data_IF_354005151362
#
_entry.id   IF_354005151362
#
_cell.length_a   1.000
_cell.length_b   1.000
_cell.length_c   1.000
_cell.angle_alpha   90.00
_cell.angle_beta   90.00
_cell.angle_gamma   90.00
#
_symmetry.space_group_name_H-M   'P 1'
#
loop_
_entity.id
_entity.type
_entity.pdbx_description
1 polymer ?
#
# COMPACT_ATOMS: atom_id res chain seq x y z
N UNK A 1 24.03 -19.92 14.05
CA UNK A 1 23.86 -20.32 12.56
C UNK A 1 23.89 -18.69 11.67
N UNK A 2 24.99 -18.37 10.80
CA UNK A 2 24.87 -16.96 9.90
C UNK A 2 24.00 -16.90 9.52
N UNK A 3 23.08 -16.75 9.45
CA UNK A 3 21.97 -16.08 8.50
C UNK A 3 22.55 -15.49 7.60
N UNK A 4 23.14 -15.68 5.86
CA UNK A 4 23.60 -15.25 4.99
C UNK A 4 23.13 -13.85 4.88
N UNK A 5 22.48 -13.30 5.53
CA UNK A 5 21.52 -11.60 5.11
C UNK A 5 21.67 -11.19 6.81
N UNK A 6 21.58 -9.61 6.04
CA UNK A 6 21.33 -8.83 7.29
C UNK A 6 19.78 -8.25 7.80
N UNK A 7 19.95 -8.99 8.79
CA UNK A 7 18.25 -8.60 9.20
C UNK A 7 17.79 -7.32 9.45
N UNK A 8 18.47 -6.37 10.08
CA UNK A 8 17.44 -5.29 10.19
C UNK A 8 17.98 -4.28 8.42
N UNK A 9 18.69 -4.44 7.63
CA UNK A 9 18.51 -3.94 6.27
C UNK A 9 17.32 -5.13 5.37
N UNK A 10 17.05 -6.02 5.90
CA UNK A 10 15.86 -6.69 5.13
C UNK A 10 14.34 -6.11 6.38
N UNK A 11 14.75 -5.90 7.27
CA UNK A 11 13.13 -4.91 8.14
C UNK A 11 13.57 -3.62 7.32
N UNK A 12 14.21 -2.95 6.72
CA UNK A 12 14.18 -1.76 6.20
C UNK A 12 13.95 -1.95 5.13
N UNK A 13 14.46 -2.56 3.88
CA UNK A 13 13.68 -3.00 2.88
C UNK A 13 12.18 -3.23 2.99
N UNK A 14 11.83 -4.30 3.97
CA UNK A 14 10.23 -4.04 3.83
C UNK A 14 9.29 -2.91 4.19
N UNK A 15 9.97 -1.98 5.36
CA UNK A 15 9.70 -1.01 5.92
C UNK A 15 9.53 0.04 4.43
N UNK A 16 10.35 0.18 3.09
CA UNK A 16 10.43 1.09 1.81
C UNK A 16 9.30 0.26 1.01
N UNK A 17 8.74 -1.02 1.12
CA UNK A 17 8.05 -1.47 0.43
C UNK A 17 6.70 -1.37 1.21
N UNK A 18 6.38 -1.18 2.09
CA UNK A 18 5.23 -0.82 2.79
C UNK A 18 4.68 0.34 2.83
N UNK A 19 6.32 1.50 2.57
CA UNK A 19 6.28 2.92 2.17
C UNK A 19 5.11 2.88 0.67
N UNK A 20 5.97 2.30 0.05
CA UNK A 20 5.32 2.30 -1.37
C UNK A 20 3.99 1.88 -1.47
N UNK A 21 3.77 0.95 -0.75
CA UNK A 21 2.09 0.33 -0.53
C UNK A 21 1.44 1.30 -0.21
N UNK A 22 1.91 1.94 0.81
CA UNK A 22 1.27 3.81 1.14
C UNK A 22 1.14 4.46 0.29
N UNK A 23 1.93 5.10 -0.53
CA UNK A 23 1.85 5.44 -1.77
C UNK A 23 0.67 5.32 -3.07
N UNK A 24 0.73 3.61 -2.93
CA UNK A 24 -0.29 2.77 -4.00
C UNK A 24 -1.63 3.30 -3.41
N UNK A 25 -1.89 2.76 -2.05
CA UNK A 25 -3.11 2.91 -1.76
C UNK A 25 -4.23 4.90 -1.91
N UNK A 26 -3.17 5.67 -1.98
CA UNK A 26 -3.67 7.34 -1.77
C UNK A 26 -3.97 7.77 -3.07
N UNK A 27 -2.60 7.68 -3.93
CA UNK A 27 -1.76 8.11 -4.89
C UNK A 27 -3.53 8.67 -5.40
N UNK A 28 -3.96 7.43 -6.49
CA UNK A 28 -5.31 8.04 -7.36
C UNK A 28 -6.31 9.00 -6.68
N UNK A 29 -6.48 8.66 -5.56
CA UNK A 29 -7.49 9.65 -4.83
C UNK A 29 -6.91 10.79 -4.67
N UNK A 30 -5.75 11.04 -4.66
CA UNK A 30 -5.29 12.22 -4.19
C UNK A 30 -5.21 13.25 -5.42
N UNK A 31 -4.63 12.54 -6.91
CA UNK A 31 -4.67 13.40 -8.08
C UNK A 31 -5.67 13.47 -8.49
N UNK A 32 -6.79 12.59 -8.79
CA UNK A 32 -7.72 12.40 -9.08
C UNK A 32 -8.64 13.67 -9.19
N UNK A 33 -9.08 14.36 -8.72
CA UNK A 33 -9.53 16.15 -9.65
C UNK A 33 -8.70 16.98 -10.39
N UNK A 34 -7.54 16.50 -9.96
CA UNK A 34 -6.73 17.41 -10.84
C UNK A 34 -6.98 16.92 -12.24
N UNK A 35 -6.57 15.29 -12.65
CA UNK A 35 -6.87 14.32 -13.79
C UNK A 35 -8.18 14.84 -14.18
N UNK A 36 -9.25 14.66 -13.45
CA UNK A 36 -10.29 14.68 -14.19
C UNK A 36 -10.75 16.27 -14.45
N UNK A 37 -9.41 17.45 -14.20
CA UNK A 37 -9.93 18.70 -14.41
C UNK A 37 -9.05 18.70 -15.92
N UNK A 38 -7.57 17.89 -16.05
CA UNK A 38 -6.99 17.99 -17.26
C UNK A 38 -7.43 17.29 -18.15
N UNK A 39 -7.92 16.30 -17.94
CA UNK A 39 -8.31 15.76 -19.39
C UNK A 39 -9.83 15.58 -19.56
N UNK A 40 -10.68 16.38 -18.98
CA UNK A 40 -12.41 16.52 -18.75
C UNK A 40 -12.80 15.14 -19.03
N UNK A 41 -12.97 14.33 -17.86
CA UNK A 41 -13.37 13.30 -18.02
C UNK A 41 -14.65 13.44 -17.04
N UNK A 42 -15.24 12.45 -18.21
CA UNK A 42 -16.40 11.96 -17.66
C UNK A 42 -16.92 11.37 -16.30
N UNK A 43 -18.10 11.27 -15.91
CA UNK A 43 -18.37 10.62 -14.45
C UNK A 43 -17.93 9.16 -14.61
N UNK A 44 -18.58 8.55 -15.95
CA UNK A 44 -17.98 7.61 -16.49
C UNK A 44 -16.37 6.69 -16.49
N UNK A 45 -16.20 8.05 -17.21
CA UNK A 45 -14.45 7.50 -17.18
C UNK A 45 -13.96 7.45 -15.41
N UNK A 46 -13.99 8.41 -15.24
CA UNK A 46 -13.57 8.50 -13.84
C UNK A 46 -13.53 7.84 -12.78
N UNK A 47 -15.26 7.25 -12.85
CA UNK A 47 -15.58 5.90 -11.77
C UNK A 47 -14.57 4.68 -12.26
N UNK A 48 -14.22 4.67 -13.84
CA UNK A 48 -13.43 3.73 -14.32
C UNK A 48 -12.31 2.97 -13.98
N UNK A 49 -11.52 4.79 -14.14
CA UNK A 49 -10.04 5.02 -13.06
C UNK A 49 -10.10 4.27 -12.13
N UNK A 50 -11.34 4.62 -11.10
CA UNK A 50 -11.10 3.85 -9.54
C UNK A 50 -11.25 2.69 -9.43
N UNK A 51 -11.93 2.15 -9.78
CA UNK A 51 -12.76 0.97 -10.31
C UNK A 51 -10.98 -0.32 -10.62
N UNK A 52 -10.70 0.47 -11.49
CA UNK A 52 -9.05 -0.33 -11.93
C UNK A 52 -8.29 -0.47 -10.72
N UNK A 53 -7.83 0.24 -10.02
CA UNK A 53 -7.07 0.39 -8.41
C UNK A 53 -7.38 -1.09 -7.85
N UNK A 54 -8.51 -1.17 -7.13
CA UNK A 54 -8.84 -2.29 -6.06
C UNK A 54 -8.78 -4.18 -7.18
N UNK A 55 -8.86 -3.73 -8.75
CA UNK A 55 -8.95 -4.70 -9.28
C UNK A 55 -7.47 -5.38 -9.56
N UNK A 56 -6.52 -4.23 -9.42
CA UNK A 56 -5.10 -4.60 -9.53
C UNK A 56 -4.78 -5.23 -7.97
N UNK A 57 -5.04 -4.49 -6.95
CA UNK A 57 -4.54 -5.09 -5.62
C UNK A 57 -5.01 -6.23 -5.43
N UNK A 58 -6.55 -6.76 -5.88
CA UNK A 58 -6.95 -8.26 -5.76
C UNK A 58 -5.96 -9.29 -6.44
N UNK A 59 -5.70 -8.51 -7.72
CA UNK A 59 -4.25 -10.27 -8.29
C UNK A 59 -3.42 -9.81 -7.91
N UNK A 60 -2.74 -8.52 -7.06
CA UNK A 60 -1.39 -8.87 -6.45
C UNK A 60 -1.35 -9.48 -5.09
N UNK A 61 -2.48 -9.39 -4.70
CA UNK A 61 -2.69 -10.08 -3.40
C UNK A 61 -2.89 -11.61 -3.53
N UNK A 62 -3.47 -12.28 -4.09
CA UNK A 62 -3.62 -13.59 -4.79
C UNK A 62 -2.44 -13.99 -4.96
N UNK A 63 -1.52 -13.57 -6.07
CA UNK A 63 -0.20 -13.75 -6.79
C UNK A 63 0.85 -13.59 -5.76
N UNK A 64 0.74 -12.98 -5.06
CA UNK A 64 2.14 -12.85 -3.99
C UNK A 64 2.57 -14.11 -3.03
N UNK A 65 1.58 -14.62 -2.76
CA UNK A 65 1.88 -15.86 -1.44
C UNK A 65 3.01 -16.99 -2.71
N UNK A 66 1.93 -17.51 -3.52
CA UNK A 66 2.71 -18.87 -4.39
C UNK A 66 4.64 -18.32 -5.00
N UNK A 67 4.07 -16.89 -5.14
CA UNK A 67 5.94 -16.66 -6.18
C UNK A 67 6.76 -16.57 -4.59
N UNK A 68 6.59 -15.68 -3.55
CA UNK A 68 7.20 -15.86 -2.54
C UNK A 68 7.75 -17.24 -1.83
N UNK A 69 6.91 -18.19 -1.63
CA UNK A 69 7.41 -18.90 -1.65
C UNK A 69 8.54 -19.81 -2.78
N UNK A 70 8.04 -19.70 -3.26
CA UNK A 70 8.68 -20.44 -4.74
C UNK A 70 10.10 -20.14 -4.82
N UNK A 71 10.20 -18.48 -5.01
CA UNK A 71 11.04 -17.38 -5.63
C UNK A 71 11.46 -16.85 -4.23
N UNK A 72 11.40 -16.71 -3.39
CA UNK A 72 11.67 -15.70 -2.67
C UNK A 72 11.28 -14.35 -2.33
N UNK A 73 11.43 -13.48 -1.21
CA UNK A 73 10.73 -12.25 -1.13
C UNK A 73 11.37 -11.04 -1.81
N UNK A 74 12.91 -11.54 -2.36
CA UNK A 74 13.60 -10.39 -3.01
C UNK A 74 12.58 -10.43 -4.31
N UNK A 75 12.48 -11.26 -5.04
CA UNK A 75 11.74 -11.28 -6.43
C UNK A 75 10.43 -10.81 -6.51
N UNK A 76 10.00 -10.79 -5.85
CA UNK A 76 8.84 -9.68 -5.40
C UNK A 76 8.61 -8.46 -4.89
N UNK A 77 9.33 -8.46 -4.02
CA UNK A 77 9.72 -6.63 -3.08
C UNK A 77 10.53 -5.69 -4.56
N UNK A 78 11.34 -6.11 -5.17
CA UNK A 78 12.03 -5.16 -5.99
C UNK A 78 10.82 -5.04 -7.25
N UNK A 79 10.30 -6.02 -8.05
CA UNK A 79 9.78 -5.62 -9.22
C UNK A 79 8.67 -5.39 -8.66
N UNK A 80 7.63 -5.21 -7.73
CA UNK A 80 6.76 -4.79 -7.37
C UNK A 80 6.83 -2.84 -6.84
N UNK A 81 7.86 -2.77 -6.20
CA UNK A 81 8.64 -1.73 -6.29
C UNK A 81 8.43 -0.03 -7.77
N UNK A 82 9.29 -1.19 -8.47
CA UNK A 82 9.38 -0.70 -9.90
C UNK A 82 7.90 -0.72 -10.47
N UNK A 83 6.67 -1.48 -10.57
CA UNK A 83 5.51 -1.67 -11.20
C UNK A 83 4.83 -0.43 -10.29
N UNK A 84 4.75 -0.15 -9.01
CA UNK A 84 4.40 1.14 -8.46
C UNK A 84 5.44 2.22 -8.80
N UNK A 85 6.29 2.19 -8.79
CA UNK A 85 6.69 3.24 -9.85
C UNK A 85 6.59 4.31 -11.10
N UNK A 86 6.32 2.62 -11.34
CA UNK A 86 6.28 2.70 -13.87
C UNK A 86 4.86 3.54 -13.66
N UNK A 87 3.66 2.53 -12.77
CA UNK A 87 2.32 3.55 -12.86
C UNK A 87 1.95 4.85 -12.31
N UNK A 88 2.87 4.88 -11.27
CA UNK A 88 2.44 6.27 -10.39
C UNK A 88 3.29 7.50 -11.73
N UNK A 89 4.35 7.46 -12.86
CA UNK A 89 5.29 7.89 -13.57
C UNK A 89 4.23 7.65 -14.66
N UNK A 90 3.30 6.61 -15.19
CA UNK A 90 1.79 6.83 -16.40
C UNK A 90 0.88 7.50 -15.94
N UNK A 91 0.84 7.96 -14.80
CA UNK A 91 -0.14 9.03 -14.38
C UNK A 91 0.31 10.44 -14.56
N UNK A 92 1.77 10.98 -14.86
CA UNK A 92 2.14 11.73 -15.18
C UNK A 92 2.09 11.74 -16.30
N UNK A 93 2.69 10.90 -17.41
CA UNK A 93 2.73 11.14 -19.01
C UNK A 93 1.59 10.74 -20.07
N UNK A 94 0.96 9.47 -19.36
CA UNK A 94 -0.25 9.11 -20.13
C UNK A 94 -1.95 9.99 -20.10
N UNK A 95 -2.37 10.45 -21.02
CA UNK A 95 -3.40 11.20 -21.78
C UNK A 95 -4.25 10.03 -21.94
N UNK A 96 -4.20 9.30 -22.31
CA UNK A 96 -5.21 7.62 -22.92
C UNK A 96 -5.83 7.02 -21.91
N UNK A 97 -7.42 7.41 -21.92
CA UNK A 97 -8.12 6.54 -20.46
C UNK A 97 -7.53 4.96 -20.40
N UNK A 98 -7.18 4.14 -21.48
CA UNK A 98 -6.29 2.43 -21.38
C UNK A 98 -5.42 3.08 -20.40
N UNK A 99 -4.43 3.35 -21.39
CA UNK A 99 -2.99 3.80 -20.45
C UNK A 99 -2.90 4.46 -18.93
N UNK A 100 -4.03 4.95 -18.76
CA UNK A 100 -4.13 5.46 -17.70
C UNK A 100 -4.66 4.14 -16.57
N UNK A 101 -5.56 3.49 -17.17
CA UNK A 101 -5.69 2.25 -16.39
C UNK A 101 -5.09 1.39 -16.13
N UNK A 102 -4.10 0.74 -17.07
CA UNK A 102 -3.07 0.15 -17.26
C UNK A 102 -1.97 0.44 -15.92
N UNK A 103 -1.44 1.85 -15.76
CA UNK A 103 -0.74 2.45 -14.89
C UNK A 103 -1.36 2.37 -13.38
N UNK A 104 -2.59 2.44 -13.46
CA UNK A 104 -3.63 2.26 -11.81
C UNK A 104 -3.98 0.80 -11.59
N UNK A 105 -4.19 -0.10 -13.20
CA UNK A 105 -3.78 -1.46 -12.84
C UNK A 105 -2.49 -2.04 -12.09
N UNK A 106 -1.66 -1.59 -12.69
CA UNK A 106 -0.09 -1.34 -11.86
C UNK A 106 0.10 -0.88 -10.85
N UNK A 107 -0.09 0.37 -10.36
CA UNK A 107 0.10 0.61 -9.00
C UNK A 107 -0.91 -0.20 -7.88
N UNK A 108 -1.49 -0.57 -8.37
CA UNK A 108 -2.85 -1.53 -7.59
C UNK A 108 -2.11 -3.09 -7.34
N UNK A 109 -1.36 -3.61 -8.36
CA UNK A 109 -1.08 -5.06 -8.65
C UNK A 109 0.13 -4.96 -7.54
N UNK A 110 1.11 -3.99 -8.24
CA UNK A 110 2.36 -3.97 -7.08
C UNK A 110 2.10 -3.42 -5.47
N UNK A 111 1.34 -2.57 -5.30
CA UNK A 111 0.86 -2.27 -4.03
C UNK A 111 0.18 -3.72 -3.08
N UNK A 112 -0.83 -4.32 -3.84
CA UNK A 112 -1.20 -5.50 -3.70
C UNK A 112 -0.40 -6.73 -2.95
N UNK A 113 0.75 -6.61 -4.00
CA UNK A 113 1.59 -7.84 -3.76
C UNK A 113 2.58 -7.09 -2.39
N UNK A 114 2.65 -5.69 -2.27
CA UNK A 114 3.91 -5.31 -1.22
C UNK A 114 3.09 -5.09 -0.31
N UNK A 115 2.10 -5.02 0.12
CA UNK A 115 1.02 -5.50 1.23
C UNK A 115 1.04 -6.40 1.99
N UNK A 116 1.05 -7.50 1.47
CA UNK A 116 0.91 -9.24 1.53
C UNK A 116 2.67 -9.37 1.89
N UNK A 117 3.32 -9.16 1.09
CA UNK A 117 4.69 -9.72 0.85
C UNK A 117 5.56 -8.61 2.21
N UNK A 118 5.44 -8.15 2.08
CA UNK A 118 6.23 -6.89 3.55
C UNK A 118 6.21 -7.44 4.96
N UNK A 119 4.57 -7.85 4.78
CA UNK A 119 4.06 -8.54 6.07
C UNK A 119 4.56 -10.16 6.51
N UNK A 120 4.23 -10.78 5.34
CA UNK A 120 5.13 -11.90 5.05
C UNK A 120 6.50 -12.40 5.70
N UNK A 121 7.31 -11.08 4.78
CA UNK A 121 8.84 -11.33 5.51
C UNK A 121 9.16 -10.31 6.47
N UNK A 122 8.42 -9.84 7.25
CA UNK A 122 8.27 -9.15 8.71
C UNK A 122 8.17 -10.28 9.56
N UNK A 123 7.17 -10.98 9.28
CA UNK A 123 6.34 -11.91 10.06
C UNK A 123 8.01 -13.16 10.08
N UNK A 124 8.28 -13.48 8.80
CA UNK A 124 9.51 -14.20 8.76
C UNK A 124 10.78 -14.40 9.52
N UNK A 125 11.20 -12.77 9.25
CA UNK A 125 12.38 -12.70 10.18
C UNK A 125 12.56 -12.04 11.26
N UNK A 126 11.11 -12.11 12.17
CA UNK A 126 10.95 -11.74 13.54
C UNK A 126 10.78 -12.85 14.40
N UNK A 127 11.13 -13.07 15.64
CA UNK A 127 10.73 -13.78 16.62
C UNK A 127 9.25 -13.46 17.00
N UNK A 128 9.17 -15.12 17.60
CA UNK A 128 7.24 -14.50 18.27
C UNK A 128 7.17 -13.05 18.98
N UNK A 129 7.95 -12.82 20.19
CA UNK A 129 7.65 -12.00 20.82
C UNK A 129 7.78 -10.87 20.49
N UNK A 130 8.71 -10.26 19.33
CA UNK A 130 8.80 -9.45 18.64
C UNK A 130 7.72 -8.88 17.66
N UNK A 131 7.19 -9.87 16.70
CA UNK A 131 6.66 -10.21 15.65
C UNK A 131 4.97 -9.08 15.51
N UNK A 132 4.27 -9.15 16.87
CA UNK A 132 3.68 -8.00 16.73
C UNK A 132 3.96 -6.42 16.77
N UNK A 133 5.04 -6.49 17.86
CA UNK A 133 5.86 -5.09 17.46
C UNK A 133 6.10 -4.65 16.00
N UNK A 134 6.73 -5.06 15.43
CA UNK A 134 7.60 -5.07 14.44
C UNK A 134 6.50 -4.83 12.79
N UNK A 135 5.10 -5.75 13.16
CA UNK A 135 4.39 -5.37 12.28
C UNK A 135 3.70 -3.75 12.73
N UNK A 136 3.31 -4.03 13.62
CA UNK A 136 2.64 -2.46 13.50
C UNK A 136 3.54 -1.21 13.44
N UNK A 137 5.36 -1.50 13.64
CA UNK A 137 6.13 -0.47 13.29
C UNK A 137 6.30 -0.88 11.82
N UNK A 138 6.03 -1.88 10.82
CA UNK A 138 5.60 -1.60 9.51
C UNK A 138 4.54 -0.89 9.20
N UNK A 139 3.04 -0.98 9.74
CA UNK A 139 2.32 0.05 9.60
C UNK A 139 2.52 1.40 9.50
N UNK A 140 4.16 2.00 10.77
CA UNK A 140 3.50 3.59 10.48
C UNK A 140 4.52 4.03 9.15
N UNK A 141 5.22 3.23 8.46
CA UNK A 141 5.83 3.32 6.97
C UNK A 141 4.83 3.11 5.51
N UNK A 142 3.29 2.17 6.09
CA UNK A 142 2.29 2.40 5.39
C UNK A 142 1.67 4.00 5.84
N UNK A 143 1.78 4.28 6.51
CA UNK A 143 1.17 5.34 7.24
C UNK A 143 2.08 6.91 6.65
N UNK A 144 3.25 6.67 6.91
CA UNK A 144 4.52 7.90 6.41
C UNK A 144 4.55 8.20 4.20
N UNK A 145 3.86 6.95 3.89
CA UNK A 145 3.75 6.71 2.24
C UNK A 145 2.40 7.29 2.04
N UNK A 146 1.80 6.94 2.66
CA UNK A 146 0.05 7.20 2.35
C UNK A 146 -0.23 8.79 2.88
N UNK A 147 0.71 9.52 4.20
CA UNK A 147 0.90 11.10 4.20
C UNK A 147 1.50 11.67 2.91
N UNK A 148 2.31 11.16 2.50
CA UNK A 148 3.28 12.19 2.01
C UNK A 148 2.59 12.86 0.56
N UNK A 149 1.69 12.05 -0.33
CA UNK A 149 1.30 12.26 -0.90
C UNK A 149 0.06 13.71 -1.28
N UNK A 150 -0.96 13.60 0.04
CA UNK A 150 -1.88 14.22 -0.16
C UNK A 150 -1.81 15.67 0.83
N UNK A 151 -0.35 15.86 1.54
CA UNK A 151 0.40 16.63 2.44
C UNK A 151 1.26 17.40 1.10
N UNK A 152 2.04 16.85 0.30
CA UNK A 152 2.69 17.55 -0.59
C UNK A 152 1.54 17.62 -1.35
N UNK A 153 0.89 17.31 -2.10
CA UNK A 153 0.14 18.36 -2.79
C UNK A 153 -0.96 19.49 -2.57
N UNK A 154 -1.39 18.91 -0.85
CA UNK A 154 -2.00 20.33 -0.49
C UNK A 154 -1.29 21.49 0.10
N UNK A 155 -0.02 21.19 0.41
CA UNK A 155 1.30 22.21 0.07
C UNK A 155 1.89 22.78 -0.98
N UNK A 156 1.72 22.68 -1.77
CA UNK A 156 3.26 22.90 -2.70
C UNK A 156 2.01 22.89 -4.17
N UNK A 157 0.64 22.33 -4.35
CA UNK A 157 -0.04 22.48 -5.52
C UNK A 157 -0.22 24.24 -5.69
N UNK A 158 -0.43 25.19 -5.13
CA UNK A 158 0.02 26.81 -5.25
C UNK A 158 1.06 27.17 -6.16
N UNK A 159 1.95 26.33 -6.20
CA UNK A 159 3.18 26.77 -6.75
C UNK A 159 3.90 26.18 -7.87
N UNK A 160 3.28 24.45 -7.77
CA UNK A 160 3.37 23.29 -8.76
C UNK A 160 2.57 22.54 -9.08
N UNK A 161 2.84 21.91 -10.41
CA UNK A 161 1.89 21.03 -11.17
C UNK A 161 1.65 19.71 -10.47
N UNK A 162 0.41 19.10 -10.23
CA UNK A 162 0.78 17.23 -9.47
C UNK A 162 1.33 16.78 -10.62
N UNK A 163 2.02 17.04 -11.63
CA UNK A 163 3.10 15.80 -12.34
C UNK A 163 4.07 16.38 -11.76
N UNK A 164 4.58 17.71 -11.14
CA UNK A 164 5.97 18.51 -10.64
C UNK A 164 6.07 17.31 -9.52
N UNK A 165 5.18 17.22 -9.00
CA UNK A 165 5.29 17.13 -7.18
C UNK A 165 5.36 15.54 -7.53
N UNK A 166 4.16 14.81 -8.07
CA UNK A 166 4.95 13.20 -8.39
C UNK A 166 6.30 12.79 -9.19
N UNK A 167 7.10 13.64 -9.60
CA UNK A 167 8.31 13.09 -10.16
C UNK A 167 8.75 13.64 -8.96
N UNK A 168 8.84 14.56 -7.91
CA UNK A 168 9.79 14.58 -7.16
C UNK A 168 9.82 12.77 -5.79
N UNK A 169 8.26 12.68 -5.89
CA UNK A 169 8.19 11.20 -5.01
C UNK A 169 8.82 10.19 -6.16
N UNK A 170 9.00 9.65 -7.24
CA UNK A 170 9.23 9.27 -8.05
C UNK A 170 10.51 8.99 -7.78
N UNK A 171 11.45 10.08 -7.80
CA UNK A 171 12.74 10.34 -7.40
C UNK A 171 12.82 9.61 -6.30
N UNK A 172 12.74 9.85 -5.29
CA UNK A 172 12.88 9.50 -4.02
C UNK A 172 12.63 8.24 -3.78
N UNK A 173 11.08 7.34 -4.64
CA UNK A 173 10.77 5.90 -4.39
C UNK A 173 12.05 5.49 -5.22
N UNK A 174 12.81 5.88 -6.65
CA UNK A 174 13.78 5.23 -7.39
C UNK A 174 14.52 5.13 -6.43
N UNK A 175 15.04 6.29 -5.40
CA UNK A 175 16.19 6.28 -4.72
C UNK A 175 15.65 5.07 -3.60
N UNK A 176 14.91 4.57 -3.31
CA UNK A 176 14.64 3.10 -2.42
C UNK A 176 14.46 1.85 -2.97
N UNK A 177 14.16 1.79 -4.41
CA UNK A 177 14.56 0.94 -4.99
C UNK A 177 15.95 0.52 -5.40
N UNK A 178 16.57 1.70 -5.55
CA UNK A 178 18.42 1.26 -5.84
C UNK A 178 18.88 0.41 -4.22
N UNK A 179 18.66 1.24 -3.46
CA UNK A 179 18.83 0.62 -2.10
C UNK A 179 18.46 -0.90 -1.79
N UNK A 180 17.43 -1.42 -2.06
CA UNK A 180 16.87 -2.10 -2.13
C UNK A 180 17.65 -3.65 -3.09
N UNK A 181 18.01 -3.20 -4.02
CA UNK A 181 18.60 -4.32 -4.98
C UNK A 181 19.90 -4.89 -4.51
N UNK A 182 20.98 -3.99 -3.70
CA UNK A 182 22.15 -4.71 -3.23
C UNK A 182 21.67 -6.13 -1.93
N UNK A 183 20.67 -5.76 -1.36
CA UNK A 183 20.24 -6.18 -0.27
C UNK A 183 20.43 -7.88 -0.54
N UNK A 184 20.80 -8.62 0.64
CA UNK A 184 20.40 -10.11 0.74
C UNK A 184 19.15 -10.59 1.44
N UNK A 185 18.31 -11.29 0.82
CA UNK A 185 17.12 -11.53 1.42
C UNK A 185 17.26 -12.94 2.05
N UNK A 186 16.18 -13.21 3.05
CA UNK A 186 16.34 -15.13 3.21
C UNK A 186 15.85 -15.84 2.28
N UNK A 187 16.22 -17.15 2.15
CA UNK A 187 15.98 -18.18 1.06
C UNK A 187 14.42 -18.44 1.06
N UNK A 188 14.49 -18.92 -0.28
CA UNK A 188 12.53 -19.41 -0.08
C UNK A 188 12.36 -20.54 0.76
N UNK A 189 11.48 -20.54 1.18
CA UNK A 189 11.19 -21.59 2.04
C UNK A 189 10.59 -22.98 1.25
N UNK A 190 9.85 -22.72 0.01
CA UNK A 190 9.24 -23.68 -0.72
C UNK A 190 9.87 -23.94 -2.16
N UNK A 191 11.27 -24.23 -2.37
CA UNK A 191 11.69 -23.99 -3.53
C UNK A 191 10.54 -25.15 -4.50
N UNK A 192 10.38 -26.09 -4.18
CA UNK A 192 9.07 -27.01 -4.71
C UNK A 192 7.86 -26.44 -5.15
N UNK A 193 7.44 -25.45 -4.52
CA UNK A 193 6.09 -25.17 -4.79
C UNK A 193 5.22 -24.62 -3.87
N UNK A 194 4.05 -23.62 -4.15
CA UNK A 194 2.74 -23.87 -3.26
C UNK A 194 2.15 -24.70 -3.20
N UNK A 195 1.53 -25.23 -2.02
CA UNK A 195 1.06 -26.77 -2.00
C UNK A 195 -0.35 -26.38 -1.85
N UNK A 196 -1.48 -25.82 -3.01
CA UNK A 196 -2.73 -25.16 -3.35
C UNK A 196 -3.86 -25.48 -2.66
N UNK A 197 -3.60 -27.35 -2.94
CA UNK A 197 -4.70 -28.32 -1.78
C UNK A 197 -5.04 -27.66 -0.49
N UNK A 198 -3.71 -27.64 0.27
CA UNK A 198 -3.90 -27.23 1.31
C UNK A 198 -4.24 -25.43 1.44
N UNK A 199 -3.74 -24.74 0.79
CA UNK A 199 -4.07 -23.35 0.70
C UNK A 199 -5.78 -23.52 0.38
N UNK A 200 -6.17 -24.15 -0.11
CA UNK A 200 -7.61 -23.95 -0.36
C UNK A 200 -8.01 -24.70 0.97
N UNK A 201 -7.93 -25.65 1.78
CA UNK A 201 -8.53 -25.94 2.89
C UNK A 201 -8.53 -25.27 3.81
N UNK A 202 -7.44 -24.31 4.04
CA UNK A 202 -8.21 -23.09 5.02
C UNK A 202 -9.00 -22.03 4.65
N UNK A 203 -9.78 -22.46 3.37
CA UNK A 203 -11.60 -21.68 3.21
C UNK A 203 -12.27 -22.19 4.09
N UNK A 204 -11.82 -23.50 4.58
CA UNK A 204 -13.35 -24.20 5.34
C UNK A 204 -12.89 -23.99 6.78
N UNK A 205 -12.13 -23.34 7.30
CA UNK A 205 -11.55 -22.70 8.84
C UNK A 205 -12.50 -21.82 8.50
N UNK A 206 -13.62 -21.58 9.89
CA UNK A 206 -14.75 -20.36 9.89
C UNK A 206 -14.08 -18.88 10.56
N UNK A 207 -13.56 -19.50 11.58
CA UNK A 207 -12.09 -18.11 12.12
C UNK A 207 -11.62 -17.52 11.26
N UNK A 208 -11.28 -17.74 10.35
CA UNK A 208 -10.18 -17.39 9.35
C UNK A 208 -10.89 -16.64 8.24
N UNK A 209 -12.35 -17.40 7.92
CA UNK A 209 -13.63 -16.85 7.00
C UNK A 209 -13.97 -15.42 7.96
N UNK A 210 -14.47 -15.27 9.28
CA UNK A 210 -14.50 -14.47 9.82
C UNK A 210 -13.75 -13.43 9.79
N UNK A 211 -12.22 -13.79 10.13
CA UNK A 211 -11.59 -12.54 10.10
C UNK A 211 -11.27 -12.26 8.84
N UNK A 212 -11.00 -12.45 7.64
CA UNK A 212 -11.24 -12.35 6.23
C UNK A 212 -12.59 -11.06 5.85
N UNK A 213 -13.63 -11.68 6.40
CA UNK A 213 -14.90 -10.60 6.23
C UNK A 213 -14.41 -9.31 7.25
N UNK A 214 -14.35 -9.24 8.24
CA UNK A 214 -13.60 -8.04 8.99
C UNK A 214 -12.89 -6.99 8.07
N UNK A 215 -11.62 -7.54 7.81
CA UNK A 215 -10.82 -6.91 7.15
C UNK A 215 -11.29 -6.50 6.01
N UNK A 216 -12.46 -7.27 5.08
CA UNK A 216 -12.85 -7.29 3.73
C UNK A 216 -13.04 -5.72 4.12
N UNK A 217 -14.53 -5.74 5.04
CA UNK A 217 -15.52 -4.51 5.26
C UNK A 217 -14.43 -3.07 5.33
N UNK A 218 -13.51 -3.68 6.62
CA UNK A 218 -12.56 -2.56 7.36
C UNK A 218 -11.65 -2.03 5.72
N UNK A 219 -10.95 -2.97 5.18
CA UNK A 219 -10.53 -2.41 3.70
C UNK A 219 -11.49 -1.54 2.80
N UNK A 220 -12.49 -2.02 2.62
CA UNK A 220 -13.36 -1.37 1.68
C UNK A 220 -13.78 -0.03 2.40
N UNK A 221 -13.93 0.60 3.64
CA UNK A 221 -14.36 1.71 4.01
C UNK A 221 -13.13 2.18 3.83
N UNK A 222 -11.81 2.28 4.18
CA UNK A 222 -10.45 2.60 4.11
C UNK A 222 -10.41 3.18 2.77
N UNK A 223 -11.04 2.29 1.65
CA UNK A 223 -10.83 2.54 0.52
C UNK A 223 -11.55 3.66 -0.52
N UNK A 224 -12.58 3.07 -0.15
CA UNK A 224 -13.58 4.62 0.05
C UNK A 224 -12.93 6.09 0.24
N UNK A 225 -13.01 6.06 1.91
CA UNK A 225 -12.66 7.40 2.25
C UNK A 225 -10.91 7.60 1.76
N UNK A 226 -10.07 6.68 0.70
CA UNK A 226 -8.69 7.45 0.43
C UNK A 226 -9.43 7.52 -0.69
N UNK A 227 -9.78 7.02 -1.54
CA UNK A 227 -10.17 7.35 -3.44
C UNK A 227 -11.10 8.77 -3.42
N UNK A 228 -12.20 8.34 -2.85
CA UNK A 228 -13.13 9.48 -2.36
C UNK A 228 -13.65 10.51 -1.97
N UNK A 229 -12.63 10.89 -0.73
CA UNK A 229 -12.94 11.99 0.17
C UNK A 229 -12.80 13.12 -0.76
N UNK A 230 -11.82 13.44 -1.36
CA UNK A 230 -10.90 14.52 -2.17
C UNK A 230 -12.22 14.69 -2.63
N UNK A 231 -12.94 14.30 -3.91
CA UNK A 231 -13.74 14.30 -5.08
C UNK A 231 -14.89 14.73 -4.17
N UNK A 232 -15.14 14.11 -3.00
CA UNK A 232 -17.04 14.26 -2.53
C UNK A 232 -16.57 15.96 -2.07
N UNK A 233 -15.63 15.88 -1.24
CA UNK A 233 -15.72 17.80 -0.87
C UNK A 233 -16.01 18.14 -1.75
N UNK A 234 -15.34 18.23 -2.76
CA UNK A 234 -14.88 19.20 -4.01
C UNK A 234 -15.88 19.82 -4.54
N UNK A 235 -16.92 18.41 -4.58
CA UNK A 235 -18.48 18.54 -5.42
C UNK A 235 -19.44 18.82 -4.56
N UNK A 236 -19.61 18.00 -3.39
CA UNK A 236 -21.14 17.96 -2.46
C UNK A 236 -20.82 19.28 -1.45
N UNK A 237 -19.80 19.75 -1.21
CA UNK A 237 -19.73 20.79 -0.19
C UNK A 237 -18.87 22.33 -0.12
N UNK A 238 -18.84 22.10 -1.98
CA UNK A 238 -18.08 23.45 -2.34
C UNK A 238 -16.49 23.90 -1.84
N UNK A 239 -15.82 22.84 -1.37
CA UNK A 239 -14.81 23.05 -0.35
C UNK A 239 -13.72 23.11 -1.09
N UNK A 240 -12.64 24.09 -1.14
CA UNK A 240 -11.78 23.77 -1.93
C UNK A 240 -11.08 22.92 -2.21
N UNK A 241 -10.46 22.05 -3.27
CA UNK A 241 -10.17 21.09 -3.41
C UNK A 241 -8.38 20.82 -2.65
N UNK A 242 -7.32 21.48 -2.16
CA UNK A 242 -6.82 22.01 -1.20
C UNK A 242 -7.07 21.41 0.47
N UNK A 243 -8.65 21.66 0.81
CA UNK A 243 -8.50 21.60 2.13
C UNK A 243 -9.41 19.88 2.22
N UNK A 244 -10.21 19.56 1.07
CA UNK A 244 -10.61 17.81 1.03
C UNK A 244 -9.07 17.38 1.23
N UNK A 245 -8.01 18.05 0.27
CA UNK A 245 -6.59 17.12 0.57
C UNK A 245 -6.09 17.21 2.01
N UNK A 246 -6.41 18.31 3.02
CA UNK A 246 -5.82 18.38 4.36
C UNK A 246 -6.43 17.75 4.83
N UNK A 247 -8.06 17.28 4.86
CA UNK A 247 -8.87 16.53 5.79
C UNK A 247 -9.01 15.02 5.57
N UNK A 248 -7.91 14.52 4.22
CA UNK A 248 -7.93 13.30 3.63
C UNK A 248 -6.33 12.75 4.50
N UNK A 249 -5.38 14.00 4.58
CA UNK A 249 -3.94 14.03 5.08
C UNK A 249 -4.37 13.82 6.66
N UNK A 250 -5.51 14.78 7.22
CA UNK A 250 -5.80 14.35 8.80
C UNK A 250 -6.35 13.03 9.06
N UNK A 251 -7.25 12.00 8.08
CA UNK A 251 -7.62 11.08 8.67
C UNK A 251 -6.49 9.80 8.18
N UNK A 252 -5.72 9.99 7.31
CA UNK A 252 -4.55 9.23 7.52
C UNK A 252 -3.45 9.30 8.80
N UNK A 253 -3.22 10.68 9.16
CA UNK A 253 -2.57 10.42 10.02
C UNK A 253 -3.31 10.54 11.34
N UNK A 254 -4.33 10.35 11.70
CA UNK A 254 -4.98 9.97 12.64
C UNK A 254 -5.08 7.95 12.66
N UNK A 255 -4.79 7.50 11.50
CA UNK A 255 -4.88 6.36 11.99
C UNK A 255 -2.84 5.59 11.32
N UNK A 256 -2.37 6.75 11.46
CA UNK A 256 -0.65 7.01 11.28
C UNK A 256 -0.72 6.48 12.73
N UNK A 257 -0.79 7.37 13.86
CA UNK A 257 -0.44 7.94 15.20
C UNK A 257 -1.61 6.32 15.99
N UNK A 258 -2.86 5.89 15.47
CA UNK A 258 -3.06 4.83 16.02
C UNK A 258 -2.45 3.86 16.40
N UNK A 259 -1.44 3.49 15.28
CA UNK A 259 -0.74 2.35 15.09
C UNK A 259 0.37 2.44 15.40
N UNK A 260 1.29 3.85 15.73
CA UNK A 260 2.09 4.08 17.07
C UNK A 260 1.52 3.66 18.35
N UNK A 261 0.53 4.17 18.24
CA UNK A 261 -0.03 3.75 19.55
C UNK A 261 0.12 2.32 20.50
N UNK A 262 -0.53 1.61 19.21
CA UNK A 262 0.11 -0.06 19.25
C UNK A 262 0.95 -0.48 19.41
N UNK A 263 1.76 -0.04 18.56
CA UNK A 263 3.32 -0.64 19.08
C UNK A 263 3.63 -0.59 20.52
N UNK A 264 3.29 0.56 20.96
CA UNK A 264 3.35 0.61 22.82
C UNK A 264 1.91 -0.46 23.52
N UNK A 265 1.08 -0.31 22.70
CA UNK A 265 -0.07 -1.20 23.44
C UNK A 265 0.48 -2.94 23.45
N UNK A 266 1.00 -3.21 21.93
CA UNK A 266 1.43 -4.06 22.06
C UNK A 266 2.53 -5.11 22.78
N UNK A 267 3.67 -4.19 23.40
CA UNK A 267 4.02 -4.67 24.00
C UNK A 267 3.94 -5.48 25.24
N UNK A 268 2.39 -4.42 25.63
CA UNK A 268 1.53 -4.46 27.33
C UNK A 268 0.81 -5.76 27.30
N UNK A 269 0.11 -5.97 26.29
CA UNK A 269 -1.16 -6.57 25.63
C UNK A 269 -0.93 -7.48 24.55
N UNK A 270 -1.89 -8.53 24.75
CA UNK A 270 -1.76 -9.89 23.55
C UNK A 270 -2.74 -9.04 22.52
N UNK A 271 -2.42 -9.11 21.36
CA UNK A 271 -3.56 -7.95 20.50
C UNK A 271 -4.82 -8.84 20.17
N UNK A 272 -4.78 -10.37 21.26
CA UNK A 272 -6.18 -11.03 21.11
C UNK A 272 -7.28 -10.50 21.90
N UNK A 273 -6.46 -9.69 23.02
CA UNK A 273 -7.44 -9.12 24.01
C UNK A 273 -8.20 -7.59 23.79
N UNK A 274 -7.09 -7.35 22.56
CA UNK A 274 -7.30 -5.98 22.03
C UNK A 274 -8.67 -6.23 20.92
N UNK A 275 -8.53 -6.87 20.08
CA UNK A 275 -9.58 -7.08 19.05
C UNK A 275 -11.33 -7.03 19.35
N UNK A 276 -11.93 -7.67 20.39
CA UNK A 276 -13.05 -6.93 20.42
C UNK A 276 -13.33 -5.78 21.31
N UNK A 277 -12.13 -4.98 21.11
CA UNK A 277 -12.77 -3.54 21.66
C UNK A 277 -12.21 -2.56 20.09
N UNK A 278 -11.57 -3.09 19.52
CA UNK A 278 -11.13 -2.38 18.43
C UNK A 278 -12.62 -2.69 17.05
N UNK A 279 -13.47 -3.43 17.19
CA UNK A 279 -14.26 -3.91 15.94
C UNK A 279 -15.76 -2.70 16.72
#
# INVERSE_FOLDING_TARGET
MNSGYHKNLVFTAACIGMCFFGVSMITLGSVLPSLVTKLELSGLQTTSLVTFLPIGMLAGSLIFGPIADRFGHKALLVPSCIIVLSGLEGLIFFESIPLLQISIVGIGLGGGILNGETNALVSDISGESEKGSRISFLGVFYGLGALGIPSLLGILSEHYSFETILQGIGIIMLAGILFCIPIRFPAPKQAQGFPVKEGLGLLKESSLLLLSFILFFQSGIEGVCNNWSTSYFGQVTDIPANQGLIALTCMVAGLTVARMLQIVLFKKIQPAKVLPYSL
#
